data_IF_696686473130
#
_entry.id   IF_696686473130
#
_cell.length_a   1.000
_cell.length_b   1.000
_cell.length_c   1.000
_cell.angle_alpha   90.00
_cell.angle_beta   90.00
_cell.angle_gamma   90.00
#
_symmetry.space_group_name_H-M   'P 1'
#
loop_
_entity.id
_entity.type
_entity.pdbx_description
1 polymer ?
#
# COMPACT_ATOMS: atom_id res chain seq x y z
N UNK A 1 -10.67 -6.54 5.45
CA UNK A 1 -11.64 -5.92 4.96
C UNK A 1 -11.59 -5.29 3.60
N UNK A 2 -12.25 -6.03 2.37
CA UNK A 2 -12.11 -5.67 0.90
C UNK A 2 -11.96 -4.37 0.75
N UNK A 3 -10.84 -4.11 -0.16
CA UNK A 3 -10.36 -2.49 -0.28
C UNK A 3 -11.37 -2.31 -1.85
N UNK A 4 -11.78 -1.65 -2.31
CA UNK A 4 -12.41 -1.78 -3.80
C UNK A 4 -11.98 -0.06 -4.07
N UNK A 5 -12.69 -0.28 -5.54
CA UNK A 5 -12.03 1.06 -6.16
C UNK A 5 -12.88 2.30 -5.41
N UNK A 6 -14.33 2.26 -5.45
CA UNK A 6 -15.38 3.48 -5.04
C UNK A 6 -14.95 3.89 -3.52
N UNK A 7 -14.36 2.96 -2.97
CA UNK A 7 -13.86 3.54 -1.31
C UNK A 7 -12.38 3.87 -1.44
N UNK A 8 -11.84 4.33 -2.58
CA UNK A 8 -10.64 4.48 -2.16
C UNK A 8 -9.87 5.62 -1.77
N UNK A 9 -10.85 6.22 -2.59
CA UNK A 9 -10.19 7.80 -2.04
C UNK A 9 -11.07 8.37 -0.36
N UNK A 10 -12.09 7.87 -0.14
CA UNK A 10 -12.06 7.94 1.92
C UNK A 10 -11.02 6.77 2.24
N UNK A 11 -10.33 5.83 1.67
CA UNK A 11 -9.32 5.06 2.30
C UNK A 11 -7.89 5.98 2.32
N UNK A 12 -7.52 7.24 1.29
CA UNK A 12 -6.52 7.56 1.11
C UNK A 12 -6.95 9.08 2.27
N UNK A 13 -7.58 9.62 2.07
CA UNK A 13 -7.85 10.69 3.11
C UNK A 13 -7.94 10.17 4.74
N UNK A 14 -8.32 9.13 4.59
CA UNK A 14 -7.99 8.66 6.32
C UNK A 14 -6.50 8.45 6.24
N UNK A 15 -5.86 7.60 5.95
CA UNK A 15 -4.53 7.66 5.95
C UNK A 15 -3.51 9.19 5.06
N UNK A 16 -3.87 9.85 5.39
CA UNK A 16 -3.34 10.88 4.25
C UNK A 16 -2.30 10.34 3.54
N UNK A 17 -2.55 10.00 2.60
CA UNK A 17 -1.72 8.97 1.17
C UNK A 17 -0.93 8.32 1.84
N UNK A 18 -0.71 7.80 3.31
CA UNK A 18 0.18 7.51 3.78
C UNK A 18 2.08 7.91 3.64
N UNK A 19 1.65 9.43 3.50
CA UNK A 19 2.71 10.14 3.47
C UNK A 19 3.32 9.75 5.41
N UNK A 20 4.81 9.66 4.98
CA UNK A 20 5.61 9.78 6.10
C UNK A 20 4.88 8.36 6.60
N UNK A 21 4.09 7.42 6.26
CA UNK A 21 4.44 6.11 6.58
C UNK A 21 5.91 5.53 6.19
N UNK A 22 6.00 4.09 7.35
CA UNK A 22 6.57 3.64 7.26
C UNK A 22 6.69 2.04 7.09
N UNK A 23 6.85 1.62 6.37
CA UNK A 23 6.96 0.25 6.09
C UNK A 23 7.42 -0.88 6.68
N UNK A 24 7.09 -1.57 7.37
CA UNK A 24 7.41 -2.51 8.65
C UNK A 24 7.63 -4.01 7.95
N UNK A 25 7.41 -4.42 6.81
CA UNK A 25 6.95 -5.72 6.49
C UNK A 25 6.81 -5.87 5.24
N UNK A 26 7.70 -6.30 4.52
CA UNK A 26 6.88 -7.29 2.94
C UNK A 26 7.31 -8.40 3.26
N UNK A 27 6.30 -9.15 2.71
CA UNK A 27 5.86 -11.20 2.90
C UNK A 27 5.88 -11.00 1.34
N UNK A 28 6.46 -11.79 0.81
CA UNK A 28 5.77 -12.54 -0.51
C UNK A 28 5.68 -14.11 -0.46
N UNK A 29 4.32 -14.34 -0.11
CA UNK A 29 4.06 -16.29 -0.11
C UNK A 29 4.35 -16.91 -1.77
N UNK A 30 4.83 -17.78 -2.22
CA UNK A 30 4.45 -18.27 -3.30
C UNK A 30 3.93 -19.65 -3.23
N UNK A 31 2.85 -19.69 -3.33
CA UNK A 31 2.15 -21.30 -3.23
C UNK A 31 2.24 -21.68 -4.50
N UNK A 32 1.44 -23.39 -4.96
CA UNK A 32 1.20 -23.66 -6.12
C UNK A 32 0.13 -22.99 -6.83
N UNK A 33 -0.95 -22.81 -5.89
CA UNK A 33 -1.86 -22.34 -6.65
C UNK A 33 -2.41 -20.60 -6.48
N UNK A 34 -1.72 -20.18 -5.20
CA UNK A 34 -1.90 -19.19 -5.42
C UNK A 34 -0.22 -17.93 -4.66
N UNK A 35 -0.63 -16.59 -4.98
CA UNK A 35 0.42 -15.79 -4.52
C UNK A 35 0.15 -15.15 -3.66
N UNK A 36 0.65 -14.27 -2.58
CA UNK A 36 0.15 -13.71 -1.43
C UNK A 36 0.89 -12.54 -1.60
N UNK A 37 0.72 -11.15 -1.06
CA UNK A 37 1.82 -10.04 -0.88
C UNK A 37 0.87 -9.27 0.36
N UNK A 38 1.46 -9.46 1.39
CA UNK A 38 1.51 -8.50 2.47
C UNK A 38 2.73 -7.71 3.07
N UNK A 39 2.12 -6.68 2.81
CA UNK A 39 2.69 -4.96 3.26
C UNK A 39 2.33 -4.29 4.47
N UNK A 40 2.80 -4.39 5.83
CA UNK A 40 2.81 -3.83 7.00
C UNK A 40 3.29 -2.46 7.04
N UNK A 41 2.22 -1.09 6.91
CA UNK A 41 2.32 0.48 6.77
C UNK A 41 2.30 0.60 8.81
N UNK A 42 3.37 1.55 9.20
CA UNK A 42 2.98 2.18 10.28
C UNK A 42 2.68 4.01 9.57
N UNK A 43 1.14 3.98 9.57
CA UNK A 43 0.90 5.02 9.12
C UNK A 43 0.09 6.34 10.22
N UNK A 44 0.05 7.74 9.63
CA UNK A 44 -1.04 8.23 10.63
C UNK A 44 -2.65 7.98 9.58
N UNK A 45 -3.38 7.80 10.89
CA UNK A 45 -4.74 7.41 11.11
C UNK A 45 -5.27 8.90 11.67
N UNK A 46 -6.65 9.47 11.06
CA UNK A 46 -7.35 10.27 11.74
C UNK A 46 -8.49 9.38 12.76
N UNK A 47 -8.69 8.53 12.60
CA UNK A 47 -9.52 7.76 12.80
C UNK A 47 -9.16 7.24 14.24
N UNK A 48 -7.41 7.29 14.86
CA UNK A 48 -7.06 6.86 15.78
C UNK A 48 -6.48 7.80 16.98
N UNK A 49 -6.78 7.67 18.05
CA UNK A 49 -6.60 8.29 18.71
C UNK A 49 -5.32 8.70 19.46
N UNK A 50 -4.41 7.81 18.93
CA UNK A 50 -2.90 8.51 19.06
C UNK A 50 -2.73 9.58 18.09
N UNK A 51 -3.60 9.14 16.87
CA UNK A 51 -3.19 9.77 15.50
C UNK A 51 -2.45 8.87 14.68
N UNK A 52 -2.08 7.54 14.85
CA UNK A 52 -1.39 6.66 14.01
C UNK A 52 -1.55 5.05 14.42
N UNK A 53 -1.55 4.60 13.31
CA UNK A 53 -2.45 3.03 13.45
C UNK A 53 -1.26 2.10 12.33
N UNK A 54 -1.31 0.82 12.63
CA UNK A 54 -0.55 -0.18 11.17
C UNK A 54 -1.51 -0.67 10.73
N UNK A 55 -1.69 -0.30 9.52
CA UNK A 55 -1.96 -0.84 7.93
C UNK A 55 -1.61 -2.03 7.43
N UNK A 56 -2.03 -3.07 7.23
CA UNK A 56 -1.44 -4.62 6.32
C UNK A 56 -2.75 -4.67 5.15
N UNK A 57 -1.83 -4.63 3.63
CA UNK A 57 -2.47 -4.26 2.67
C UNK A 57 -2.25 -6.42 2.42
N UNK A 58 -3.37 -6.79 1.77
CA UNK A 58 -3.05 -8.21 1.37
C UNK A 58 -3.55 -8.41 0.45
N UNK A 59 -2.29 -8.03 -0.64
CA UNK A 59 -2.53 -8.50 -2.50
C UNK A 59 -2.87 -10.00 -2.92
N UNK A 60 -3.75 -10.19 -3.19
CA UNK A 60 -3.96 -11.85 -3.44
C UNK A 60 -4.13 -12.05 -4.61
N UNK A 61 -3.96 -12.98 -5.45
CA UNK A 61 -3.57 -13.70 -6.66
C UNK A 61 -2.54 -12.58 -7.55
N UNK A 62 -1.54 -12.24 -6.91
CA UNK A 62 0.21 -11.63 -7.11
C UNK A 62 0.63 -11.89 -9.32
N UNK A 63 0.10 -11.04 -9.37
CA UNK A 63 0.43 -10.73 -11.06
C UNK A 63 1.87 -10.62 -11.14
N UNK A 64 2.19 -8.93 -10.85
CA UNK A 64 3.38 -8.31 -10.29
C UNK A 64 3.79 -8.36 -8.75
N UNK A 65 5.17 -8.33 -8.99
CA UNK A 65 6.37 -7.66 -7.89
C UNK A 65 7.60 -7.15 -8.19
N UNK A 66 7.56 -6.36 -7.38
CA UNK A 66 8.83 -5.27 -7.66
C UNK A 66 9.52 -4.87 -6.37
N UNK A 67 10.17 -4.99 -5.63
CA UNK A 67 10.65 -4.64 -4.23
C UNK A 67 12.34 -4.13 -4.91
N UNK A 68 13.00 -3.19 -4.63
CA UNK A 68 14.30 -3.06 -4.69
C UNK A 68 14.64 -2.47 -3.77
N UNK A 69 15.88 -2.99 -3.23
CA UNK A 69 16.60 -2.23 -1.78
C UNK A 69 17.89 -1.13 -2.35
N UNK A 70 17.70 -0.12 -2.56
CA UNK A 70 18.27 1.36 -3.01
C UNK A 70 18.74 1.95 -2.34
N UNK A 71 19.59 2.86 -2.34
CA UNK A 71 19.96 3.99 -1.65
C UNK A 71 18.96 4.64 -1.63
N UNK A 72 17.99 4.87 -1.93
CA UNK A 72 16.64 5.53 -1.07
C UNK A 72 15.67 4.46 -1.05
N UNK A 73 15.18 4.00 -0.05
CA UNK A 73 14.36 3.11 0.27
C UNK A 73 12.89 3.60 0.10
N UNK A 74 12.03 2.63 0.17
CA UNK A 74 10.59 2.83 0.25
C UNK A 74 10.57 2.26 1.65
N UNK A 75 11.10 2.47 2.43
CA UNK A 75 11.34 1.81 3.83
C UNK A 75 10.26 3.64 4.64
N UNK A 76 10.60 4.71 4.13
CA UNK A 76 9.90 5.57 4.54
C UNK A 76 9.15 6.05 3.61
N UNK A 77 7.60 6.68 3.43
CA UNK A 77 7.33 7.05 1.97
C UNK A 77 7.06 8.32 2.26
N UNK A 78 8.13 9.14 2.15
CA UNK A 78 8.06 10.58 1.78
C UNK A 78 7.04 10.62 1.06
N UNK A 79 6.98 10.07 -0.28
CA UNK A 79 5.75 10.25 -1.03
C UNK A 79 4.77 9.58 -1.45
N UNK A 80 4.16 8.92 0.09
CA UNK A 80 3.50 8.20 0.41
C UNK A 80 2.57 6.85 -0.13
N UNK A 81 1.85 6.57 -0.49
CA UNK A 81 1.65 4.87 -1.74
C UNK A 81 0.20 5.76 -2.19
N UNK A 82 -0.19 4.82 -3.51
CA UNK A 82 -0.91 4.31 -4.08
C UNK A 82 -1.72 3.60 -3.97
N UNK A 83 -2.72 3.61 -4.17
CA UNK A 83 -3.55 1.87 -4.39
C UNK A 83 -4.42 2.64 -5.86
N UNK A 84 -3.89 1.63 -6.86
CA UNK A 84 -4.84 2.18 -8.12
C UNK A 84 -5.48 0.65 -8.44
N UNK A 85 -6.65 1.25 -9.31
CA UNK A 85 -6.89 0.00 -10.43
C UNK A 85 -6.96 -0.12 -11.86
N UNK A 86 -6.19 -0.68 -12.48
CA UNK A 86 -6.33 -0.76 -13.97
C UNK A 86 -6.90 -2.17 -14.63
N UNK A 87 -7.78 -2.19 -15.26
CA UNK A 87 -8.39 -3.23 -15.67
C UNK A 87 -9.13 -4.00 -14.66
N UNK A 88 -8.50 -5.64 -14.73
CA UNK A 88 -8.96 -6.52 -13.47
C UNK A 88 -7.66 -6.26 -12.27
N UNK A 89 -6.58 -5.61 -12.55
CA UNK A 89 -5.84 -5.30 -11.26
C UNK A 89 -5.90 -4.27 -10.65
N UNK A 90 -5.62 -4.43 -9.20
CA UNK A 90 -5.37 -3.68 -8.21
C UNK A 90 -3.71 -3.87 -8.59
N UNK A 91 -3.25 -2.04 -7.59
CA UNK A 91 -1.45 -1.80 -7.64
C UNK A 91 -1.82 -0.93 -6.33
N UNK A 92 -0.66 -1.71 -5.51
CA UNK A 92 -0.11 -0.69 -3.97
C UNK A 92 0.95 -0.12 -4.76
N UNK A 93 1.34 0.91 -4.77
CA UNK A 93 2.35 1.55 -5.00
C UNK A 93 3.25 2.64 -3.97
N UNK A 94 4.37 2.00 -3.40
CA UNK A 94 4.73 2.78 -2.66
C UNK A 94 5.46 4.01 -2.95
N UNK A 95 5.61 5.04 -2.07
CA UNK A 95 6.38 6.44 -2.47
C UNK A 95 5.93 6.88 -3.96
N UNK A 96 4.64 6.44 -3.90
CA UNK A 96 3.94 6.49 -4.91
C UNK A 96 4.05 8.72 -5.76
N UNK A 97 3.77 9.74 -5.10
CA UNK A 97 3.44 10.63 -4.97
C UNK A 97 2.19 10.80 -5.75
N UNK A 98 1.06 10.31 -5.15
CA UNK A 98 -0.03 10.06 -5.14
C UNK A 98 -1.15 11.62 -5.70
N UNK A 99 -0.94 12.63 -5.92
CA UNK A 99 -0.92 14.18 -5.78
C UNK A 99 -0.87 14.38 -6.89
N UNK A 100 0.22 13.63 -7.63
CA UNK A 100 0.71 13.44 -9.36
C UNK A 100 -0.25 13.55 -10.77
N UNK A 101 -1.12 12.81 -10.00
CA UNK A 101 -2.04 12.72 -11.28
C UNK A 101 -3.01 11.42 -10.95
N UNK A 102 -4.23 11.39 -11.73
CA UNK A 102 -5.19 10.74 -11.72
C UNK A 102 -4.47 8.92 -12.37
N UNK A 103 -4.64 7.83 -11.75
CA UNK A 103 -4.74 6.61 -11.93
C UNK A 103 -3.19 6.10 -12.25
N UNK A 104 -3.09 4.99 -12.98
CA UNK A 104 -1.81 4.48 -12.78
C UNK A 104 -0.77 5.45 -13.18
N UNK A 105 0.84 5.09 -12.20
CA UNK A 105 1.91 6.55 -12.27
C UNK A 105 2.90 5.30 -13.23
N UNK A 106 3.62 5.59 -13.93
CA UNK A 106 4.74 4.98 -14.95
C UNK A 106 5.29 4.37 -13.59
N UNK A 107 5.36 3.40 -13.92
CA UNK A 107 5.66 1.95 -12.81
C UNK A 107 7.10 1.78 -13.08
N UNK A 108 7.73 1.92 -14.56
CA UNK A 108 9.14 1.80 -15.13
C UNK A 108 9.96 2.55 -13.97
N UNK A 109 10.27 3.77 -13.39
CA UNK A 109 10.88 4.31 -12.25
C UNK A 109 10.39 3.96 -10.90
N UNK A 110 9.38 3.33 -10.54
CA UNK A 110 9.13 3.16 -9.52
C UNK A 110 10.12 1.76 -9.10
N UNK A 111 9.95 1.83 -7.50
CA UNK A 111 10.89 0.51 -6.94
C UNK A 111 10.55 -0.18 -6.31
N UNK A 112 9.02 -0.33 -5.66
CA UNK A 112 8.50 -1.10 -4.95
C UNK A 112 6.82 -0.74 -5.73
N UNK A 113 6.13 -2.35 -5.55
CA UNK A 113 4.49 -2.23 -5.71
C UNK A 113 4.72 -3.48 -6.00
N UNK A 114 3.33 -3.56 -5.99
CA UNK A 114 2.91 -4.91 -6.11
C UNK A 114 1.71 -4.84 -6.88
N UNK A 115 1.28 -5.76 -7.92
CA UNK A 115 -0.42 -6.20 -8.73
C UNK A 115 -0.86 -7.12 -8.23
N UNK A 116 -2.49 -7.19 -8.24
CA UNK A 116 -2.83 -8.58 -8.03
C UNK A 116 -4.19 -7.96 -8.51
N UNK A 117 -5.02 -9.42 -7.97
CA UNK A 117 -6.56 -9.47 -8.25
C UNK A 117 -7.53 -8.96 -7.56
N UNK A 118 -6.76 -8.73 -6.11
CA UNK A 118 -7.38 -8.61 -5.14
C UNK A 118 -6.74 -7.71 -3.76
N UNK A 119 -7.35 -6.70 -2.95
CA UNK A 119 -6.25 -6.43 -2.33
C UNK A 119 -7.48 -5.99 -1.05
N UNK A 120 -7.07 -6.42 0.66
CA UNK A 120 -7.75 -6.49 1.51
C UNK A 120 -6.91 -5.47 2.22
N UNK A 121 -7.26 -5.10 3.31
CA UNK A 121 -6.69 -4.33 4.17
C UNK A 121 -7.16 -4.69 5.42
N UNK A 122 -6.49 -4.49 6.51
CA UNK A 122 -6.73 -4.67 7.98
C UNK A 122 -5.37 -3.73 9.20
N UNK A 123 -6.36 -3.23 9.69
CA UNK A 123 -6.01 -1.72 10.82
C UNK A 123 -6.01 -1.98 12.04
N UNK A 124 -4.70 -1.79 12.57
CA UNK A 124 -4.79 -2.14 14.19
C UNK A 124 -4.27 -0.27 14.12
N UNK A 125 -5.39 -0.16 15.32
CA UNK A 125 -5.09 1.35 16.08
C UNK A 125 -4.01 1.33 17.21
N UNK A 126 -2.97 1.99 16.82
CA UNK A 126 -1.99 2.32 18.09
C UNK A 126 -2.53 3.22 19.01
N UNK A 127 -2.32 2.70 20.34
CA UNK A 127 -2.92 3.05 21.49
C UNK A 127 -1.97 4.16 22.20
N UNK A 128 -2.48 5.37 22.77
CA UNK A 128 -2.26 6.18 23.57
C UNK A 128 -0.89 5.77 24.46
N UNK A 129 0.19 6.31 25.19
CA UNK A 129 0.53 5.77 26.45
C UNK A 129 0.27 6.65 27.23
#
# INVERSE_FOLDING_TARGET
MRLQSEHVAVFHERFHDFYDGVVRKVDLEVGVASRVCSIEVQCKDRDSSSGWSRVTFVVRGVKEFRFQLVRTTFEVLSGGAQIAWQGDRVYVILDAYPDDGLGLPDLSKNTAYVAGEECDWICVKELDD
#
